data_IF_067912146699
#
_entry.id   IF_067912146699
#
_cell.length_a   1.000
_cell.length_b   1.000
_cell.length_c   1.000
_cell.angle_alpha   90.00
_cell.angle_beta   90.00
_cell.angle_gamma   90.00
#
_symmetry.space_group_name_H-M   'P 1'
#
loop_
_entity.id
_entity.type
_entity.pdbx_description
1 polymer ?
#
# COMPACT_ATOMS: atom_id res chain seq x y z
N UNK A 1 2.33 20.09 2.10
CA UNK A 1 3.20 19.52 2.82
C UNK A 1 4.76 18.96 2.03
N UNK A 2 5.59 19.68 2.46
CA UNK A 2 7.07 18.62 2.11
C UNK A 2 7.53 17.64 3.12
N UNK A 3 7.94 16.13 2.35
CA UNK A 3 8.46 15.46 3.38
C UNK A 3 9.74 15.45 3.22
N UNK A 4 10.57 14.49 3.65
CA UNK A 4 11.95 14.43 3.77
C UNK A 4 12.15 13.18 3.24
N UNK A 5 10.95 12.84 1.67
CA UNK A 5 11.28 11.21 1.17
C UNK A 5 9.98 11.75 0.14
N UNK A 6 10.42 10.39 -0.98
CA UNK A 6 9.37 10.39 -2.18
C UNK A 6 8.24 9.36 -1.89
N UNK A 7 7.15 9.79 -2.63
CA UNK A 7 6.32 8.76 -2.39
C UNK A 7 6.94 7.23 -3.16
N UNK A 8 7.59 7.55 -4.23
CA UNK A 8 8.31 6.17 -4.68
C UNK A 8 9.81 6.75 -5.64
N UNK A 9 10.50 5.24 -6.07
CA UNK A 9 11.72 5.93 -6.09
C UNK A 9 11.94 4.24 -7.29
N UNK A 10 12.78 4.76 -8.18
CA UNK A 10 13.17 3.59 -9.35
C UNK A 10 14.45 3.72 -9.32
N UNK A 11 14.91 2.80 -9.73
CA UNK A 11 16.08 2.28 -10.20
C UNK A 11 16.41 0.74 -10.79
N UNK A 12 17.21 0.31 -11.57
CA UNK A 12 17.67 -0.79 -12.15
C UNK A 12 16.24 -1.75 -12.38
N UNK A 13 15.41 -1.31 -13.00
CA UNK A 13 14.13 -1.73 -13.21
C UNK A 13 13.11 -2.26 -12.18
N UNK A 14 13.31 -1.40 -11.18
CA UNK A 14 12.86 -1.70 -9.80
C UNK A 14 11.86 -0.26 -9.78
N UNK A 15 10.52 -0.09 -8.70
CA UNK A 15 9.95 0.43 -8.61
C UNK A 15 9.53 0.42 -7.21
N UNK A 16 9.98 1.26 -6.34
CA UNK A 16 9.74 1.16 -4.80
C UNK A 16 8.32 2.26 -4.33
N UNK A 17 7.34 1.92 -3.52
CA UNK A 17 6.61 2.80 -3.07
C UNK A 17 7.20 3.41 -1.83
N UNK A 18 7.13 4.22 -1.14
CA UNK A 18 7.12 4.59 0.07
C UNK A 18 5.51 4.11 1.16
N UNK A 19 6.08 3.63 2.51
CA UNK A 19 4.49 3.34 2.71
C UNK A 19 3.33 4.27 2.65
N UNK A 20 2.05 3.67 1.66
CA UNK A 20 1.13 4.61 1.53
C UNK A 20 -0.11 4.09 2.90
N UNK A 21 -0.70 5.10 3.14
CA UNK A 21 -2.05 5.18 3.57
C UNK A 21 -3.27 5.42 3.22
N UNK A 22 -4.51 5.42 3.89
CA UNK A 22 -5.70 5.60 3.01
C UNK A 22 -5.82 6.97 3.25
N UNK A 23 -4.95 8.20 2.49
CA UNK A 23 -5.38 9.59 2.29
C UNK A 23 -5.81 9.96 1.37
N UNK A 24 -6.62 10.61 1.06
CA UNK A 24 -7.33 11.36 -0.54
C UNK A 24 -6.49 12.33 -0.67
N UNK A 25 -7.24 12.67 -2.23
CA UNK A 25 -6.29 13.64 -2.96
C UNK A 25 -6.22 15.43 -2.20
N UNK A 26 -7.20 15.44 -0.58
CA UNK A 26 -6.19 16.41 -0.09
C UNK A 26 -5.53 16.06 1.29
N UNK A 27 -5.15 14.99 1.35
CA UNK A 27 -4.31 14.65 2.55
C UNK A 27 -4.61 13.85 3.43
N UNK A 28 -6.51 13.80 3.56
CA UNK A 28 -7.24 13.59 4.68
C UNK A 28 -7.12 12.03 4.80
N UNK A 29 -7.12 11.71 6.12
CA UNK A 29 -7.36 9.57 6.60
C UNK A 29 -8.88 9.82 6.34
N UNK A 30 -8.88 8.71 5.12
CA UNK A 30 -10.82 8.30 4.67
C UNK A 30 -10.84 7.22 5.85
N UNK A 31 -11.88 6.74 5.85
CA UNK A 31 -12.69 5.39 5.92
C UNK A 31 -12.14 5.47 7.87
N UNK A 32 -12.01 6.41 8.59
CA UNK A 32 -11.87 6.17 9.70
C UNK A 32 -12.91 5.01 10.90
N UNK A 33 -12.20 4.34 11.06
CA UNK A 33 -12.68 3.07 11.91
C UNK A 33 -13.26 1.75 11.19
N UNK A 34 -12.90 1.95 9.56
CA UNK A 34 -13.00 1.03 8.59
C UNK A 34 -11.76 0.24 7.96
N UNK A 35 -11.34 -0.65 8.40
CA UNK A 35 -10.26 -1.29 8.11
C UNK A 35 -10.64 -1.75 6.47
N UNK A 36 -11.67 -2.08 6.10
CA UNK A 36 -12.03 -2.81 4.94
C UNK A 36 -11.78 -1.47 3.62
N UNK A 37 -12.29 -0.36 3.91
CA UNK A 37 -12.34 1.01 3.50
C UNK A 37 -10.89 1.42 3.26
N UNK A 38 -10.45 1.55 4.12
CA UNK A 38 -8.91 2.06 4.30
C UNK A 38 -8.01 1.48 3.47
N UNK A 39 -8.41 -0.45 3.87
CA UNK A 39 -7.31 -1.30 2.73
C UNK A 39 -7.55 -1.22 1.15
N UNK A 40 -8.88 -0.79 0.62
CA UNK A 40 -9.19 -0.32 -0.68
C UNK A 40 -8.58 1.22 -0.80
N UNK A 41 -8.49 2.36 -0.47
CA UNK A 41 -8.12 3.56 -0.68
C UNK A 41 -6.58 3.49 -0.32
N UNK A 42 -5.96 2.43 0.31
CA UNK A 42 -4.55 2.77 0.79
C UNK A 42 -4.00 1.53 -0.82
N UNK A 43 -4.43 0.85 -1.14
CA UNK A 43 -4.22 0.07 -2.23
C UNK A 43 -4.13 0.84 -3.76
N UNK A 44 -5.32 1.75 -3.81
CA UNK A 44 -5.57 2.40 -4.81
C UNK A 44 -4.05 3.73 -4.59
N UNK A 45 -4.14 4.29 -3.53
CA UNK A 45 -2.82 4.98 -3.30
C UNK A 45 -1.34 3.91 -4.29
N UNK A 46 -1.04 2.68 -3.59
CA UNK A 46 0.06 1.89 -3.92
C UNK A 46 -0.20 2.47 -5.80
N UNK A 47 -1.12 1.56 -5.96
CA UNK A 47 -1.46 1.47 -7.58
C UNK A 47 -1.27 2.96 -8.32
N UNK A 48 -1.15 3.91 -8.02
CA UNK A 48 -1.30 5.39 -8.47
C UNK A 48 0.50 5.53 -8.09
N UNK A 49 0.98 5.54 -7.12
CA UNK A 49 2.58 5.50 -7.17
C UNK A 49 3.35 4.69 -7.96
N UNK A 50 3.33 2.95 -8.17
CA UNK A 50 3.45 2.52 -9.04
C UNK A 50 3.28 2.59 -10.59
N UNK A 51 1.95 3.52 -11.09
CA UNK A 51 1.99 3.88 -12.02
C UNK A 51 2.73 4.94 -12.58
N UNK A 52 2.61 5.80 -11.63
CA UNK A 52 4.03 7.34 -11.88
C UNK A 52 5.36 6.51 -12.19
N UNK A 53 5.96 5.17 -11.80
CA UNK A 53 6.79 4.20 -12.23
C UNK A 53 6.76 3.51 -13.15
N UNK A 54 5.52 3.71 -14.06
CA UNK A 54 5.77 2.62 -15.52
C UNK A 54 5.38 1.32 -15.14
N UNK A 55 4.72 1.23 -13.34
CA UNK A 55 4.52 -0.25 -13.45
C UNK A 55 2.90 -0.54 -13.06
N UNK A 56 2.74 -1.48 -12.91
CA UNK A 56 1.20 -2.12 -12.66
C UNK A 56 1.13 -3.04 -11.53
N UNK A 57 0.22 -3.57 -11.25
CA UNK A 57 -0.37 -4.64 -10.35
C UNK A 57 0.32 -5.98 -10.54
N UNK A 58 0.52 -6.29 -11.58
CA UNK A 58 1.29 -8.04 -12.59
C UNK A 58 2.30 -7.28 -11.96
N UNK A 59 3.24 -6.72 -11.95
CA UNK A 59 4.78 -6.42 -11.78
C UNK A 59 5.30 -6.08 -10.42
N UNK A 60 4.37 -6.38 -9.51
CA UNK A 60 4.23 -6.00 -8.21
C UNK A 60 5.26 -7.64 -7.83
N UNK A 61 6.38 -7.54 -7.00
CA UNK A 61 7.14 -9.02 -6.66
C UNK A 61 6.91 -9.19 -4.77
N UNK A 62 6.64 -7.95 -4.18
CA UNK A 62 6.49 -7.75 -2.83
C UNK A 62 5.85 -6.61 -2.04
N UNK A 63 4.48 -7.32 -1.56
CA UNK A 63 4.42 -5.94 -0.56
C UNK A 63 4.63 -6.71 0.95
N UNK A 64 4.57 -5.33 1.50
CA UNK A 64 4.56 -5.58 3.08
C UNK A 64 3.32 -4.49 3.93
N UNK A 65 2.69 -5.33 4.50
CA UNK A 65 1.84 -4.62 5.25
C UNK A 65 1.63 -4.66 6.83
N UNK A 66 0.89 -3.12 7.04
CA UNK A 66 1.23 -3.19 8.58
C UNK A 66 -0.22 -2.38 8.87
N UNK A 67 -0.39 -3.20 10.28
CA UNK A 67 -1.90 -3.10 10.54
C UNK A 67 -1.76 -2.63 11.87
N UNK A 68 -2.67 -1.77 12.00
CA UNK A 68 -2.77 -0.81 13.72
C UNK A 68 -2.86 -1.93 14.61
N UNK A 69 -4.22 -3.08 14.18
CA UNK A 69 -4.07 -4.02 14.83
C UNK A 69 -4.15 -5.38 13.90
N UNK A 70 -3.62 -6.31 14.58
CA UNK A 70 -3.52 -7.66 13.93
C UNK A 70 -5.00 -8.73 13.47
N UNK A 71 -5.86 -8.01 14.74
CA UNK A 71 -7.07 -8.70 14.39
C UNK A 71 -7.92 -8.02 12.80
N UNK A 72 -7.60 -7.27 12.39
CA UNK A 72 -8.15 -7.09 11.30
C UNK A 72 -7.41 -8.20 9.97
N UNK A 73 -6.65 -8.48 10.34
CA UNK A 73 -5.94 -9.33 9.18
C UNK A 73 -6.99 -10.15 7.69
N UNK A 74 -7.91 -10.82 8.81
CA UNK A 74 -8.77 -11.35 7.46
C UNK A 74 -9.80 -10.09 6.77
N UNK A 75 -10.18 -9.45 6.95
CA UNK A 75 -10.53 -8.11 6.48
C UNK A 75 -9.89 -7.38 5.59
N UNK A 76 -8.64 -7.35 5.66
CA UNK A 76 -7.40 -6.65 4.92
C UNK A 76 -7.02 -7.78 3.71
N UNK A 77 -7.13 -8.78 4.56
CA UNK A 77 -7.11 -10.00 3.19
C UNK A 77 -7.95 -9.94 2.18
N UNK A 78 -9.08 -9.57 2.42
CA UNK A 78 -10.24 -10.07 1.54
C UNK A 78 -9.81 -8.61 0.18
N UNK A 79 -9.97 -7.75 0.74
CA UNK A 79 -9.57 -6.61 0.10
C UNK A 79 -8.80 -6.53 -0.69
N UNK A 80 -7.08 -7.01 0.41
CA UNK A 80 -6.17 -7.53 -0.74
C UNK A 80 -6.29 -8.42 -2.13
N UNK A 81 -6.88 -9.26 -1.98
CA UNK A 81 -6.80 -10.26 -3.12
C UNK A 81 -7.92 -9.92 -3.91
N UNK A 82 -8.31 -8.89 -4.25
CA UNK A 82 -9.20 -8.37 -5.31
C UNK A 82 -8.69 -7.08 -5.95
N UNK A 83 -7.39 -6.79 -5.38
CA UNK A 83 -6.39 -5.84 -5.79
C UNK A 83 -5.53 -7.20 -6.62
N UNK A 84 -5.16 -8.26 -6.36
CA UNK A 84 -4.00 -8.93 -6.33
C UNK A 84 -4.85 -10.11 -7.15
N UNK A 85 -5.59 -10.71 -7.59
CA UNK A 85 -6.72 -11.52 -8.14
C UNK A 85 -5.65 -12.72 -8.56
N UNK A 86 -4.24 -12.71 -9.26
CA UNK A 86 -3.86 -13.70 -10.19
C UNK A 86 -2.12 -13.46 -9.94
N UNK A 87 -2.07 -14.20 -9.85
CA UNK A 87 -0.34 -14.50 -9.36
C UNK A 87 -0.19 -13.72 -8.22
N UNK A 88 -0.29 -13.67 -6.77
CA UNK A 88 -0.59 -12.92 -6.01
C UNK A 88 1.15 -12.36 -5.42
N UNK A 89 1.59 -11.19 -5.29
CA UNK A 89 2.84 -10.86 -4.90
C UNK A 89 3.82 -11.21 -3.87
N UNK A 90 4.81 -11.79 -3.14
CA UNK A 90 5.14 -12.23 -1.86
C UNK A 90 4.80 -11.29 -0.83
N UNK A 91 4.46 -11.36 0.37
CA UNK A 91 3.96 -10.64 1.58
C UNK A 91 4.30 -10.99 2.57
N UNK A 92 4.38 -10.13 3.56
CA UNK A 92 4.92 -9.85 5.00
C UNK A 92 4.11 -9.02 5.94
N UNK A 93 3.11 -9.09 6.55
CA UNK A 93 2.16 -8.68 7.28
C UNK A 93 2.40 -8.92 9.35
N UNK A 94 1.95 -7.41 9.44
CA UNK A 94 2.74 -7.52 10.86
C UNK A 94 1.78 -6.03 11.52
N UNK A 95 1.88 -6.07 12.74
CA UNK A 95 1.12 -5.43 13.60
C UNK A 95 2.40 -4.63 13.93
N UNK A 96 1.70 -2.88 13.70
CA UNK A 96 2.77 -2.17 14.24
C UNK A 96 2.03 -0.81 14.47
N UNK A 97 2.64 0.46 15.26
CA UNK A 97 1.64 1.84 15.73
C UNK A 97 2.25 1.90 14.19
N UNK A 98 1.26 2.97 13.86
CA UNK A 98 1.39 4.21 12.82
C UNK A 98 1.38 5.13 13.03
N UNK A 99 1.47 6.42 12.04
CA UNK A 99 1.69 7.60 12.27
C UNK A 99 0.74 8.79 13.08
N UNK A 100 -0.24 8.11 12.66
CA UNK A 100 -1.83 8.88 13.21
C UNK A 100 -2.67 7.70 13.77
N UNK A 101 -3.52 8.28 15.13
CA UNK A 101 -4.54 7.10 15.40
C UNK A 101 -5.37 6.38 14.32
N UNK A 102 -5.77 7.23 13.39
CA UNK A 102 -6.95 7.14 12.29
C UNK A 102 -6.52 6.14 11.67
N UNK A 103 -5.25 6.43 11.25
CA UNK A 103 -4.67 5.00 10.14
C UNK A 103 -4.70 3.66 10.79
N UNK A 104 -4.89 2.81 10.16
CA UNK A 104 -5.63 1.51 10.33
C UNK A 104 -4.90 0.01 9.99
N UNK A 105 -4.02 1.04 8.36
CA UNK A 105 -3.52 0.12 7.33
C UNK A 105 -2.64 0.99 6.92
N UNK A 106 -0.97 0.21 6.36
CA UNK A 106 -0.57 0.74 5.86
C UNK A 106 0.42 -0.09 4.77
N UNK A 107 0.60 0.44 3.58
CA UNK A 107 1.07 -1.06 2.86
C UNK A 107 2.52 -0.23 1.62
N UNK A 108 3.31 -0.81 1.56
CA UNK A 108 4.70 -0.27 0.41
C UNK A 108 4.43 -1.35 -0.48
N UNK A 109 4.88 -1.18 -1.64
CA UNK A 109 5.33 -2.70 -2.19
C UNK A 109 6.28 -1.89 -3.44
N UNK A 110 7.11 -3.17 -3.88
CA UNK A 110 8.13 -3.28 -4.68
C UNK A 110 7.91 -4.47 -6.32
N UNK A 111 8.26 -3.44 -7.04
CA UNK A 111 7.83 -4.23 -8.60
C UNK A 111 8.90 -4.08 -9.00
N UNK A 112 8.40 -4.71 -10.36
CA UNK A 112 10.16 -4.92 -11.10
C UNK A 112 8.93 -4.79 -12.90
N UNK A 113 9.92 -3.60 -13.57
CA UNK A 113 9.48 -3.51 -14.77
C UNK A 113 10.02 -4.08 -16.12
N UNK A 114 11.46 -4.46 -15.65
CA UNK A 114 12.30 -4.98 -16.84
C UNK A 114 13.26 -3.83 -16.95
N UNK A 115 14.36 -3.97 -17.47
CA UNK A 115 15.87 -3.11 -17.83
C UNK A 115 14.95 -3.04 -19.47
#
# INVERSE_FOLDING_TARGET
>A
PTYPYSPGATGGGLVFTAGQVAWDETGEVTGVGDVAAQTRQTLKNVVSVLAEGGATVNDVLKCTVYLADIRDFQTMNEEFAKVFPTDPPARTTVEARLAEPTMLVEVEAVAYVGS
#
